data_IF_009897384663
#
_entry.id   IF_009897384663
#
_cell.length_a   1.000
_cell.length_b   1.000
_cell.length_c   1.000
_cell.angle_alpha   90.00
_cell.angle_beta   90.00
_cell.angle_gamma   90.00
#
_symmetry.space_group_name_H-M   'P 1'
#
loop_
_entity.id
_entity.type
_entity.pdbx_description
1 polymer ?
#
# COMPACT_ATOMS: atom_id res chain seq x y z
N UNK A 1 4.74 43.07 -16.56
CA UNK A 1 3.67 43.58 -15.86
C UNK A 1 2.13 42.54 -15.76
N UNK A 2 2.40 41.57 -14.41
CA UNK A 2 1.54 40.82 -14.31
C UNK A 2 0.28 41.55 -13.81
N UNK A 3 -1.09 40.94 -14.12
CA UNK A 3 -1.96 40.79 -13.70
C UNK A 3 -2.81 40.26 -12.68
N UNK A 4 -4.32 40.25 -12.76
CA UNK A 4 -4.97 39.41 -11.62
C UNK A 4 -4.25 38.87 -10.37
N UNK A 5 -3.51 39.49 -9.69
CA UNK A 5 -2.69 39.14 -8.17
C UNK A 5 -3.10 39.59 -7.36
N UNK A 6 -3.48 38.95 -5.91
CA UNK A 6 -3.90 39.19 -4.95
C UNK A 6 -2.85 38.98 -3.98
N UNK A 7 -2.19 39.96 -3.41
CA UNK A 7 -0.89 39.64 -2.49
C UNK A 7 -1.44 40.52 -0.64
N UNK A 8 -1.64 39.73 0.06
CA UNK A 8 -2.00 40.00 1.77
C UNK A 8 -0.44 39.75 2.77
N UNK A 9 0.17 40.63 2.94
CA UNK A 9 1.23 40.67 4.01
C UNK A 9 2.42 41.06 3.62
N UNK A 10 3.53 41.42 4.48
CA UNK A 10 4.32 41.72 4.57
C UNK A 10 5.07 40.69 3.28
N UNK A 11 5.72 41.10 2.65
CA UNK A 11 7.01 40.46 1.24
C UNK A 11 6.19 39.73 0.15
N UNK A 12 4.27 39.42 0.70
CA UNK A 12 3.68 38.64 -0.40
C UNK A 12 4.20 39.32 -2.21
N UNK A 13 4.26 38.67 -2.41
CA UNK A 13 5.01 38.59 -4.46
C UNK A 13 5.84 40.04 -4.59
N UNK A 14 6.90 40.24 -3.34
CA UNK A 14 7.64 40.85 -3.38
C UNK A 14 8.47 40.92 -4.69
N UNK A 15 8.67 40.18 -5.30
CA UNK A 15 9.39 39.70 -6.56
C UNK A 15 9.03 39.54 -7.40
N UNK A 16 7.34 40.00 -7.59
CA UNK A 16 6.88 39.53 -9.03
C UNK A 16 7.27 40.56 -9.87
N UNK A 17 7.22 40.44 -11.32
CA UNK A 17 8.15 41.25 -12.60
C UNK A 17 6.61 40.51 -13.46
N UNK A 18 6.11 39.59 -14.23
CA UNK A 18 5.57 39.14 -14.67
C UNK A 18 4.55 38.23 -14.81
N UNK A 19 4.42 37.50 -13.76
CA UNK A 19 3.79 36.58 -13.21
C UNK A 19 2.37 37.00 -13.29
N UNK A 20 1.06 36.27 -13.47
CA UNK A 20 -0.25 36.82 -13.58
C UNK A 20 -0.97 35.20 -12.92
N UNK A 21 -2.45 35.88 -11.93
CA UNK A 21 -3.13 34.95 -11.62
C UNK A 21 -2.57 34.16 -10.38
N UNK A 22 -1.97 34.70 -9.55
CA UNK A 22 -1.53 34.15 -8.25
C UNK A 22 -2.05 34.77 -7.14
N UNK A 23 -2.66 34.29 -6.37
CA UNK A 23 -2.69 34.67 -4.83
C UNK A 23 -1.97 34.19 -3.67
N UNK A 24 -1.80 35.38 -2.92
CA UNK A 24 -0.40 35.32 -2.06
C UNK A 24 -1.24 36.03 -0.77
N UNK A 25 -1.24 35.19 0.47
CA UNK A 25 -1.75 35.47 1.71
C UNK A 25 -0.61 35.19 2.47
N UNK A 26 0.11 35.88 3.65
CA UNK A 26 0.88 35.86 4.48
C UNK A 26 2.19 36.05 4.53
N UNK A 27 2.73 36.35 5.24
CA UNK A 27 4.33 37.02 5.20
C UNK A 27 5.31 36.10 3.84
N UNK A 28 6.03 36.94 3.21
CA UNK A 28 6.88 36.05 2.35
C UNK A 28 5.87 35.30 1.64
N UNK A 29 4.94 34.71 1.40
CA UNK A 29 3.94 33.81 0.48
C UNK A 29 4.34 34.84 -0.94
N UNK A 30 4.93 33.46 -1.60
CA UNK A 30 5.28 33.63 -3.16
C UNK A 30 6.44 34.97 -3.45
N UNK A 31 7.15 35.10 -2.15
CA UNK A 31 7.93 36.02 -1.86
C UNK A 31 9.25 36.21 -3.39
N UNK A 32 9.97 35.12 -3.59
CA UNK A 32 10.33 35.10 -4.58
C UNK A 32 10.06 35.02 -6.34
N UNK A 33 8.49 35.09 -6.17
CA UNK A 33 8.14 34.63 -7.47
C UNK A 33 8.05 35.47 -8.59
N UNK A 34 8.86 35.27 -9.74
CA UNK A 34 9.07 36.29 -10.67
C UNK A 34 8.26 36.10 -11.73
N UNK A 35 7.80 35.23 -12.57
CA UNK A 35 7.60 34.84 -13.85
C UNK A 35 6.08 33.65 -13.56
N UNK A 36 6.30 32.48 -12.62
CA UNK A 36 5.20 32.30 -12.34
C UNK A 36 3.65 31.85 -12.06
N UNK A 37 2.76 31.69 -12.92
CA UNK A 37 1.36 31.77 -13.02
C UNK A 37 0.47 30.93 -12.20
N UNK A 38 -0.41 31.59 -11.86
CA UNK A 38 -1.49 30.28 -11.60
C UNK A 38 -1.28 29.97 -9.93
N UNK A 39 -0.56 30.34 -9.50
CA UNK A 39 -0.28 29.83 -7.98
C UNK A 39 -1.07 30.06 -6.69
N UNK A 40 -1.52 29.50 -5.95
CA UNK A 40 -2.24 29.91 -4.48
C UNK A 40 -1.12 29.57 -3.34
N UNK A 41 -1.08 30.62 -2.98
CA UNK A 41 0.16 30.59 -1.52
C UNK A 41 -0.60 30.82 -0.31
N UNK A 42 -1.09 30.53 0.85
CA UNK A 42 -1.79 31.25 1.69
C UNK A 42 -0.71 30.22 2.93
N UNK A 43 -0.18 31.44 3.97
CA UNK A 43 0.58 30.88 4.95
C UNK A 43 2.25 31.77 4.97
N UNK A 44 2.16 31.98 5.80
CA UNK A 44 3.83 32.64 6.34
C UNK A 44 4.67 31.75 5.26
N UNK A 45 6.04 32.41 4.46
CA UNK A 45 6.53 31.59 3.28
C UNK A 45 6.26 30.23 2.72
N UNK A 46 4.88 30.10 2.32
CA UNK A 46 4.11 29.39 1.47
C UNK A 46 4.45 29.67 0.16
N UNK A 47 5.49 28.87 -0.94
CA UNK A 47 5.92 28.85 -1.96
C UNK A 47 7.64 29.97 -2.02
N UNK A 48 8.04 30.56 -0.96
CA UNK A 48 8.65 31.31 -0.81
C UNK A 48 9.63 31.17 -1.81
N UNK A 49 10.87 30.63 -2.31
CA UNK A 49 11.36 30.27 -3.03
C UNK A 49 10.52 29.95 -4.47
N UNK A 50 9.46 30.78 -5.05
CA UNK A 50 8.89 29.80 -6.37
C UNK A 50 9.41 31.16 -6.92
N UNK A 51 10.31 30.67 -7.99
CA UNK A 51 10.44 31.86 -9.39
C UNK A 51 9.80 31.82 -10.75
N UNK A 52 9.86 30.56 -10.95
CA UNK A 52 9.16 29.93 -12.31
C UNK A 52 8.32 28.97 -12.36
N UNK A 53 7.92 28.34 -11.25
CA UNK A 53 6.65 27.24 -11.14
C UNK A 53 5.39 27.56 -11.23
N UNK A 54 4.56 26.91 -12.11
CA UNK A 54 3.15 27.30 -12.10
C UNK A 54 2.47 26.29 -11.51
N UNK A 55 1.43 26.90 -11.58
CA UNK A 55 -0.11 26.12 -10.66
C UNK A 55 -0.20 25.17 -10.05
N UNK A 56 0.78 25.87 -8.74
CA UNK A 56 0.78 25.28 -7.58
C UNK A 56 -0.40 25.85 -6.47
N UNK A 57 -0.54 24.89 -5.50
CA UNK A 57 -1.09 25.35 -4.12
C UNK A 57 -0.83 24.73 -3.39
N UNK A 58 -0.53 26.01 -2.05
CA UNK A 58 0.44 25.85 -1.47
C UNK A 58 -0.56 26.14 -0.18
N UNK A 59 -1.18 25.70 1.03
CA UNK A 59 -1.61 26.19 1.82
C UNK A 59 -0.98 25.53 3.43
N UNK A 60 -0.65 26.42 3.95
CA UNK A 60 0.09 26.68 5.48
C UNK A 60 1.48 27.11 5.45
N UNK A 61 1.81 27.16 6.88
CA UNK A 61 2.95 27.53 6.53
C UNK A 61 4.14 27.21 6.38
N UNK A 62 5.47 27.70 5.51
CA UNK A 62 6.18 26.75 4.85
C UNK A 62 5.64 25.03 4.04
N UNK A 63 4.61 25.26 3.74
CA UNK A 63 4.25 24.73 2.49
C UNK A 63 4.79 24.27 1.23
N UNK A 64 5.51 24.08 0.78
CA UNK A 64 6.60 24.27 -0.65
C UNK A 64 7.53 25.35 -0.82
N UNK A 65 7.98 25.84 0.39
CA UNK A 65 8.78 26.37 0.83
C UNK A 65 9.85 26.50 0.36
N UNK A 66 10.22 25.98 -0.76
CA UNK A 66 11.94 25.39 -1.34
C UNK A 66 11.39 25.31 -2.65
N UNK A 67 10.56 25.12 -3.50
CA UNK A 67 9.96 24.87 -4.75
C UNK A 67 10.22 26.04 -5.68
N UNK A 68 11.38 26.02 -6.62
CA UNK A 68 11.70 27.09 -7.15
C UNK A 68 11.15 26.72 -9.15
N UNK A 69 10.96 25.97 -9.19
CA UNK A 69 10.17 25.44 -10.90
C UNK A 69 9.30 24.16 -10.85
N UNK A 70 9.30 23.47 -9.71
CA UNK A 70 8.31 22.94 -9.61
C UNK A 70 6.68 23.12 -9.89
N UNK A 71 6.13 22.62 -10.95
CA UNK A 71 4.70 22.85 -11.33
C UNK A 71 3.86 21.76 -10.86
N UNK A 72 2.39 22.28 -10.93
CA UNK A 72 1.12 21.50 -10.37
C UNK A 72 0.98 20.54 -9.12
N UNK A 73 1.88 21.51 -8.42
CA UNK A 73 1.97 20.61 -6.80
C UNK A 73 1.00 21.25 -5.76
N UNK A 74 -0.03 20.47 -5.32
CA UNK A 74 -0.87 20.80 -4.36
C UNK A 74 -0.13 20.18 -2.50
N UNK A 75 0.18 21.26 -1.80
CA UNK A 75 0.69 20.85 -0.51
C UNK A 75 -0.25 21.86 0.48
N UNK A 76 -1.15 20.81 1.08
CA UNK A 76 -1.88 21.58 2.06
C UNK A 76 -1.46 20.87 3.87
N UNK A 77 -0.98 21.85 4.78
CA UNK A 77 -0.40 21.63 5.78
C UNK A 77 0.96 22.07 6.06
N UNK A 78 1.38 22.40 7.06
CA UNK A 78 2.04 22.92 7.76
C UNK A 78 3.48 21.90 7.54
N UNK A 79 4.50 22.48 6.78
CA UNK A 79 5.78 22.24 6.17
C UNK A 79 5.77 20.87 5.19
N UNK A 80 4.63 20.96 4.42
CA UNK A 80 3.77 19.50 3.46
C UNK A 80 5.18 20.18 2.19
N UNK A 81 5.65 18.83 1.58
CA UNK A 81 6.97 19.23 0.86
C UNK A 81 7.51 20.30 0.59
N UNK A 82 7.76 20.02 1.97
CA UNK A 82 8.80 21.66 2.20
C UNK A 82 10.09 21.70 1.36
N UNK A 83 11.03 20.74 0.99
CA UNK A 83 12.14 20.74 0.44
C UNK A 83 12.20 20.45 -1.09
N UNK A 84 11.15 20.34 -1.92
CA UNK A 84 10.52 20.61 -2.94
C UNK A 84 11.09 21.43 -3.43
N UNK A 85 11.99 20.87 -4.53
CA UNK A 85 12.81 22.38 -5.64
C UNK A 85 11.92 22.25 -6.91
N UNK A 86 12.21 20.40 -7.69
CA UNK A 86 11.93 21.08 -9.10
C UNK A 86 10.57 19.40 -9.66
N UNK A 87 10.39 19.19 -8.18
CA UNK A 87 9.25 17.70 -8.27
C UNK A 87 8.14 18.48 -9.11
N UNK A 88 7.33 17.66 -9.86
CA UNK A 88 5.97 18.32 -10.05
C UNK A 88 4.63 17.04 -10.38
N UNK A 89 3.27 17.85 -10.14
CA UNK A 89 2.44 17.01 -10.20
C UNK A 89 1.84 16.04 -8.70
N UNK A 90 2.64 16.61 -7.83
CA UNK A 90 2.24 15.98 -6.53
C UNK A 90 1.33 16.46 -5.70
N UNK A 91 0.71 15.86 -4.97
CA UNK A 91 -0.35 15.73 -3.91
C UNK A 91 -0.22 15.46 -2.82
N UNK A 92 0.06 16.56 -1.76
CA UNK A 92 0.23 16.06 -0.24
C UNK A 92 -0.27 16.94 0.86
N UNK A 93 -1.21 16.27 0.93
CA UNK A 93 -2.22 16.53 2.20
C UNK A 93 -1.87 16.49 3.73
N UNK A 94 -1.54 17.20 4.60
CA UNK A 94 -0.88 16.41 6.44
C UNK A 94 -0.28 17.44 7.00
N UNK A 95 -0.13 17.35 8.22
CA UNK A 95 1.35 17.99 9.07
C UNK A 95 2.29 16.67 8.32
N UNK A 96 3.88 18.00 8.19
CA UNK A 96 5.15 17.30 8.15
C UNK A 96 5.20 16.21 6.83
N UNK A 97 4.43 16.19 5.75
CA UNK A 97 4.32 15.32 5.02
C UNK A 97 4.73 15.91 3.38
N UNK A 98 5.88 14.44 3.19
CA UNK A 98 6.89 14.53 1.80
C UNK A 98 7.69 15.55 2.08
N UNK A 99 8.05 16.02 3.53
CA UNK A 99 9.26 16.82 3.61
C UNK A 99 10.65 16.93 3.20
N UNK A 100 10.85 15.89 2.97
CA UNK A 100 12.53 15.82 2.42
C UNK A 100 12.56 15.21 1.33
N UNK A 101 11.28 15.51 0.54
CA UNK A 101 11.05 15.36 -0.94
C UNK A 101 11.61 16.35 -1.52
N UNK A 102 12.72 16.12 -3.07
CA UNK A 102 13.46 17.12 -3.55
C UNK A 102 13.07 16.76 -5.15
N UNK A 103 13.13 16.04 -5.62
CA UNK A 103 12.52 16.23 -6.90
C UNK A 103 11.92 14.91 -7.27
N UNK A 104 10.99 13.90 -6.73
CA UNK A 104 10.01 13.43 -6.72
C UNK A 104 8.96 13.72 -7.24
N UNK A 105 7.96 13.19 -8.41
CA UNK A 105 6.82 13.77 -9.27
C UNK A 105 5.97 13.02 -9.00
N UNK A 106 4.87 13.31 -9.18
CA UNK A 106 3.55 12.18 -9.42
C UNK A 106 3.32 11.77 -8.30
N UNK A 107 3.74 11.79 -7.32
CA UNK A 107 3.09 11.26 -5.67
C UNK A 107 1.83 11.58 -5.21
N UNK A 108 0.99 10.96 -4.45
CA UNK A 108 0.08 11.47 -3.55
C UNK A 108 0.20 10.61 -2.62
N UNK A 109 0.07 11.77 -1.61
CA UNK A 109 0.81 11.08 -0.09
C UNK A 109 -0.43 12.06 0.90
N UNK A 110 -0.66 11.03 1.60
CA UNK A 110 -2.35 12.04 2.75
C UNK A 110 -1.95 11.02 4.27
N UNK A 111 -1.55 11.90 4.83
CA UNK A 111 -1.19 11.77 6.05
C UNK A 111 -0.34 12.62 6.83
N UNK A 112 -0.52 12.71 8.27
CA UNK A 112 0.83 12.88 9.51
C UNK A 112 1.89 12.38 9.08
N UNK A 113 3.03 13.02 8.40
CA UNK A 113 4.27 12.20 8.70
C UNK A 113 4.06 11.47 7.16
N UNK A 114 3.33 11.04 6.55
CA UNK A 114 3.34 9.97 5.81
C UNK A 114 4.09 10.47 4.17
N UNK A 115 5.66 9.55 3.92
CA UNK A 115 6.38 9.72 2.78
C UNK A 115 7.27 10.66 3.45
N UNK A 116 7.69 11.23 4.74
CA UNK A 116 8.63 12.16 4.94
C UNK A 116 9.60 11.79 4.64
N UNK A 117 10.31 10.92 4.33
CA UNK A 117 11.87 10.76 3.80
C UNK A 117 12.13 10.36 2.15
N UNK A 118 10.74 10.65 1.34
CA UNK A 118 11.09 10.30 0.39
C UNK A 118 11.80 11.40 -0.55
N UNK A 119 12.67 11.50 -1.46
CA UNK A 119 13.58 12.32 -1.99
C UNK A 119 13.44 12.31 -3.21
N UNK A 120 13.87 11.43 -4.07
CA UNK A 120 13.23 11.22 -5.32
C UNK A 120 12.47 10.11 -5.94
N UNK A 121 11.67 9.27 -5.55
CA UNK A 121 10.72 8.55 -5.42
C UNK A 121 9.22 9.46 -6.18
N UNK A 122 8.98 8.42 -6.85
CA UNK A 122 7.73 9.17 -7.97
C UNK A 122 6.87 8.00 -8.31
N UNK A 123 5.84 8.25 -8.03
CA UNK A 123 4.26 7.64 -9.03
C UNK A 123 4.04 6.78 -7.59
N UNK A 124 4.28 7.58 -6.60
CA UNK A 124 3.49 6.35 -5.03
C UNK A 124 2.37 7.42 -4.69
N UNK A 125 1.28 6.42 -4.33
CA UNK A 125 0.04 6.22 -3.69
C UNK A 125 0.36 6.03 -2.16
N UNK A 126 0.89 7.00 -0.57
CA UNK A 126 0.43 7.04 0.28
C UNK A 126 -0.73 7.47 1.27
N UNK A 127 -1.45 7.07 2.12
CA UNK A 127 -2.08 6.98 2.67
C UNK A 127 -2.37 6.85 3.58
N UNK A 128 -2.12 7.82 4.59
CA UNK A 128 -2.17 6.95 6.64
C UNK A 128 -1.20 8.01 7.28
N UNK A 129 -1.42 7.78 8.41
CA UNK A 129 -0.32 7.77 9.54
C UNK A 129 1.16 7.31 9.32
N UNK A 130 2.45 7.49 9.47
CA UNK A 130 3.37 7.25 8.77
C UNK A 130 3.49 6.10 7.64
N UNK A 131 2.45 6.33 6.87
CA UNK A 131 2.11 5.39 5.34
C UNK A 131 3.74 5.75 4.55
N UNK A 132 4.54 4.61 4.49
CA UNK A 132 5.36 4.67 2.55
C UNK A 132 6.69 5.96 3.80
N UNK A 133 7.02 5.84 4.93
CA UNK A 133 7.92 6.94 5.87
C UNK A 133 9.33 6.96 5.19
N UNK A 134 9.78 5.99 5.43
CA UNK A 134 11.43 5.85 4.92
C UNK A 134 11.57 5.53 3.48
N UNK A 135 10.33 5.36 2.45
CA UNK A 135 11.36 5.07 1.13
C UNK A 135 11.91 6.34 0.76
N UNK A 136 13.03 6.23 0.04
CA UNK A 136 13.97 7.32 -0.51
C UNK A 136 13.35 7.74 -1.50
N UNK A 137 14.10 6.37 -2.71
CA UNK A 137 13.96 6.58 -3.79
C UNK A 137 13.07 5.78 -4.63
N UNK A 138 12.59 4.59 -3.91
CA UNK A 138 11.14 3.90 -4.35
C UNK A 138 10.20 4.40 -5.03
N UNK A 139 9.64 3.92 -6.06
CA UNK A 139 8.77 4.16 -7.05
C UNK A 139 7.67 3.20 -7.28
N UNK A 140 6.33 3.74 -7.64
CA UNK A 140 4.95 2.96 -7.93
C UNK A 140 4.76 2.53 -6.77
N UNK A 141 4.58 2.71 -5.43
CA UNK A 141 4.07 2.08 -4.33
C UNK A 141 2.64 2.83 -4.23
N UNK A 142 1.79 1.91 -3.62
CA UNK A 142 0.74 2.13 -3.03
C UNK A 142 0.50 1.48 -1.90
N UNK A 143 0.65 2.24 -0.69
CA UNK A 143 0.77 2.33 1.22
C UNK A 143 -0.88 3.12 1.54
N UNK A 144 -1.58 2.34 1.97
CA UNK A 144 -2.40 2.45 2.52
C UNK A 144 -3.36 2.08 3.62
N UNK A 145 -2.94 2.88 4.85
CA UNK A 145 -2.82 2.27 6.52
C UNK A 145 -2.13 3.26 6.92
N UNK A 146 -2.28 2.94 8.41
CA UNK A 146 -1.54 3.33 9.04
C UNK A 146 -0.23 2.32 9.34
N UNK A 147 1.16 3.32 9.03
CA UNK A 147 2.20 2.20 8.83
C UNK A 147 2.30 1.27 7.78
N UNK A 148 1.85 1.29 6.79
CA UNK A 148 1.36 0.26 5.59
C UNK A 148 3.15 0.88 4.59
N UNK A 149 3.56 -0.35 4.63
CA UNK A 149 4.96 0.20 3.50
C UNK A 149 6.18 0.97 4.78
N UNK A 150 5.98 1.37 6.01
CA UNK A 150 6.87 1.94 6.55
C UNK A 150 8.15 2.24 6.49
N UNK A 151 9.27 0.35 6.28
CA UNK A 151 10.36 0.11 6.21
C UNK A 151 10.76 0.26 4.81
N UNK A 152 10.15 0.86 3.32
CA UNK A 152 10.61 0.14 2.42
C UNK A 152 11.64 1.30 2.16
N UNK A 153 12.65 1.60 1.70
CA UNK A 153 13.75 2.25 1.38
C UNK A 153 13.64 2.72 -0.40
N UNK A 154 13.53 1.63 -0.80
CA UNK A 154 14.08 1.64 -2.57
C UNK A 154 13.24 0.44 -3.45
N UNK A 155 12.62 -0.01 -2.42
CA UNK A 155 11.44 -1.25 -3.23
C UNK A 155 10.25 -0.56 -4.19
N UNK A 156 9.95 -1.29 -5.05
CA UNK A 156 9.17 -0.61 -5.98
C UNK A 156 7.88 -1.29 -6.79
N UNK A 157 6.68 -0.98 -7.21
CA UNK A 157 5.67 -1.49 -7.40
C UNK A 157 4.86 -2.56 -6.30
N UNK A 158 5.04 -2.22 -5.34
CA UNK A 158 4.67 -2.78 -3.90
C UNK A 158 2.93 -2.28 -3.78
N UNK A 159 2.04 -3.01 -3.66
CA UNK A 159 0.57 -2.60 -3.22
C UNK A 159 0.51 -3.06 -1.96
N UNK A 160 0.51 -2.17 -0.87
CA UNK A 160 0.19 -2.30 0.74
C UNK A 160 -1.15 -1.69 1.06
N UNK A 161 -1.90 -2.60 1.66
CA UNK A 161 -3.16 -1.76 2.01
C UNK A 161 -3.71 -2.56 3.21
N UNK A 162 -3.87 -1.78 4.35
CA UNK A 162 -4.31 -2.23 5.81
C UNK A 162 -3.15 -1.85 6.49
N UNK A 163 -3.78 -1.67 8.27
CA UNK A 163 -2.65 -1.33 9.09
C UNK A 163 -1.67 -1.88 9.58
N UNK A 164 -0.06 -1.78 9.34
CA UNK A 164 1.30 -2.44 9.32
C UNK A 164 0.97 -3.61 8.25
N UNK A 165 0.95 -2.92 7.20
CA UNK A 165 0.57 -4.20 5.95
C UNK A 165 2.65 -3.93 5.27
N UNK A 166 3.15 -4.61 4.92
CA UNK A 166 4.26 -4.82 4.07
C UNK A 166 5.42 -4.12 4.97
N UNK A 167 5.08 -4.03 6.33
CA UNK A 167 6.03 -3.26 7.55
C UNK A 167 7.69 -4.05 7.13
N UNK A 168 7.95 -5.48 6.74
CA UNK A 168 9.21 -6.01 6.73
C UNK A 168 10.02 -6.07 5.71
N UNK A 169 9.15 -5.33 4.62
CA UNK A 169 9.82 -4.82 2.60
C UNK A 169 10.53 -3.59 3.37
N UNK A 170 12.10 -3.89 2.59
CA UNK A 170 12.79 -2.77 2.75
C UNK A 170 13.31 -1.97 1.04
N UNK A 171 13.59 -3.28 0.04
CA UNK A 171 14.05 -3.20 -1.20
C UNK A 171 12.69 -4.24 -2.21
N UNK A 172 12.03 -4.99 -1.06
CA UNK A 172 11.46 -5.81 -2.20
C UNK A 172 10.71 -5.32 -3.19
N UNK A 173 10.21 -6.29 -4.03
CA UNK A 173 9.35 -5.36 -5.15
C UNK A 173 8.17 -6.37 -5.29
N UNK A 174 7.64 -5.75 -6.27
CA UNK A 174 5.87 -6.57 -6.76
C UNK A 174 5.21 -7.39 -6.02
N UNK A 175 5.44 -6.64 -4.62
CA UNK A 175 4.58 -7.25 -3.30
C UNK A 175 3.09 -7.05 -3.68
N UNK A 176 1.71 -7.81 -3.04
CA UNK A 176 0.65 -7.37 -2.68
C UNK A 176 0.18 -7.76 -1.31
N UNK A 177 0.44 -7.32 -0.71
CA UNK A 177 0.07 -7.27 0.75
C UNK A 177 -1.50 -6.49 1.44
N UNK A 178 -2.32 -7.13 1.73
CA UNK A 178 -3.61 -6.74 1.72
C UNK A 178 -4.31 -7.14 3.20
N UNK A 179 -4.19 -6.40 4.02
CA UNK A 179 -4.88 -6.65 5.07
C UNK A 179 -4.07 -6.45 6.36
N UNK A 180 -4.64 -6.37 7.95
CA UNK A 180 -3.91 -5.86 8.62
C UNK A 180 -2.74 -7.01 9.39
N UNK A 181 -1.37 -6.17 9.19
CA UNK A 181 -0.31 -6.82 9.25
C UNK A 181 0.27 -8.17 8.74
N UNK A 182 0.00 -8.03 7.53
CA UNK A 182 -0.01 -8.82 6.47
C UNK A 182 1.49 -8.64 5.57
N UNK A 183 2.63 -9.59 6.50
CA UNK A 183 4.01 -9.38 5.29
C UNK A 183 4.66 -10.12 4.74
N UNK A 184 5.62 -9.68 3.49
CA UNK A 184 6.13 -10.77 3.04
C UNK A 184 7.29 -12.00 3.42
N UNK A 185 7.56 -12.59 3.13
CA UNK A 185 8.42 -13.71 3.79
C UNK A 185 9.65 -13.42 4.55
N UNK A 186 10.41 -12.18 3.50
CA UNK A 186 11.82 -11.78 3.87
C UNK A 186 11.67 -10.53 3.14
N UNK A 187 12.61 -9.54 3.93
CA UNK A 187 12.41 -7.87 3.79
C UNK A 187 12.97 -7.48 2.07
N UNK A 188 13.80 -8.86 1.25
CA UNK A 188 14.17 -8.22 -0.25
C UNK A 188 13.72 -9.42 -0.89
N UNK A 189 12.21 -10.11 -0.30
CA UNK A 189 11.33 -10.95 -1.12
C UNK A 189 10.71 -10.50 -2.80
N UNK A 190 11.00 -10.88 -3.42
CA UNK A 190 10.33 -10.25 -4.84
C UNK A 190 8.39 -11.00 -4.93
N UNK A 191 7.39 -10.17 -5.56
CA UNK A 191 6.41 -10.90 -6.27
C UNK A 191 5.84 -12.13 -5.22
N UNK A 192 5.55 -11.80 -3.86
CA UNK A 192 4.49 -12.21 -3.03
C UNK A 192 3.14 -11.82 -2.86
N UNK A 193 2.27 -12.68 -3.10
CA UNK A 193 0.99 -11.95 -2.54
C UNK A 193 0.55 -12.80 -1.53
N UNK A 194 0.05 -11.37 -0.65
CA UNK A 194 -0.37 -12.09 0.68
C UNK A 194 -1.62 -11.14 1.17
N UNK A 195 -2.54 -11.82 1.46
CA UNK A 195 -4.11 -11.52 1.76
C UNK A 195 -4.68 -12.26 3.03
N UNK A 196 -4.80 -11.41 3.98
CA UNK A 196 -5.61 -11.95 5.23
C UNK A 196 -5.33 -10.97 6.41
N UNK A 197 -4.94 -11.85 7.63
CA UNK A 197 -4.78 -10.87 8.92
C UNK A 197 -3.53 -11.57 9.97
N UNK A 198 -2.59 -10.66 9.59
CA UNK A 198 -1.84 -11.52 10.47
C UNK A 198 -0.88 -12.35 10.40
N UNK A 199 -0.76 -12.63 9.19
CA UNK A 199 0.15 -13.43 8.28
C UNK A 199 1.13 -13.12 7.36
N UNK A 200 2.29 -14.17 7.32
CA UNK A 200 3.43 -13.83 6.34
C UNK A 200 3.20 -14.72 5.11
N UNK A 201 3.61 -14.20 4.59
CA UNK A 201 4.48 -14.90 2.69
C UNK A 201 5.48 -16.21 3.12
N UNK A 202 5.72 -17.31 1.71
CA UNK A 202 5.59 -18.27 2.21
C UNK A 202 7.45 -17.96 1.15
N UNK A 203 7.59 -17.02 0.47
CA UNK A 203 8.71 -17.20 -0.40
C UNK A 203 8.22 -16.01 -1.71
N UNK A 204 9.49 -16.09 -2.42
CA UNK A 204 9.24 -15.51 -3.38
C UNK A 204 8.53 -15.94 -4.24
N UNK A 205 7.88 -14.82 -5.17
CA UNK A 205 7.00 -16.06 -6.54
C UNK A 205 5.67 -16.67 -5.94
N UNK A 206 5.27 -16.40 -4.75
CA UNK A 206 4.32 -16.71 -4.14
C UNK A 206 2.99 -16.33 -4.06
N UNK A 207 1.97 -16.96 -3.71
CA UNK A 207 0.68 -16.35 -3.16
C UNK A 207 0.55 -16.87 -1.77
N UNK A 208 -0.01 -16.19 -0.59
CA UNK A 208 -0.67 -16.74 0.63
C UNK A 208 -1.90 -16.43 0.89
N UNK A 209 -2.93 -16.88 1.35
CA UNK A 209 -4.19 -16.22 2.11
C UNK A 209 -4.75 -17.19 3.18
N UNK A 210 -5.27 -16.29 4.11
CA UNK A 210 -5.62 -16.70 4.98
C UNK A 210 -5.58 -16.04 6.60
N UNK A 211 -5.22 -16.42 7.37
CA UNK A 211 -5.42 -15.59 8.88
C UNK A 211 -4.09 -16.37 10.02
N UNK A 212 -3.67 -15.51 10.89
CA UNK A 212 -2.54 -16.21 12.17
C UNK A 212 -2.81 -17.61 12.30
N UNK A 213 -2.31 -18.11 11.92
CA UNK A 213 -1.90 -20.09 12.78
C UNK A 213 -2.75 -20.90 11.56
N UNK A 214 -3.43 -20.00 10.56
CA UNK A 214 -4.17 -20.98 9.25
C UNK A 214 -3.96 -20.10 7.95
N UNK A 215 -3.20 -20.68 7.00
CA UNK A 215 -2.85 -20.35 5.41
C UNK A 215 -3.04 -21.06 5.10
N UNK A 216 -3.42 -20.84 3.47
CA UNK A 216 -2.92 -21.89 2.40
C UNK A 216 -2.03 -20.65 1.76
N UNK A 217 -1.39 -21.34 0.79
CA UNK A 217 -0.17 -20.79 -0.20
C UNK A 217 -0.29 -21.74 -1.25
N UNK A 218 0.26 -21.06 -2.03
CA UNK A 218 0.61 -21.47 -3.72
C UNK A 218 1.96 -21.17 -3.94
N UNK A 219 3.11 -21.54 -4.43
CA UNK A 219 4.70 -21.47 -5.45
C UNK A 219 4.01 -21.65 -6.59
N UNK A 220 4.08 -20.27 -7.28
CA UNK A 220 4.12 -20.00 -8.72
C UNK A 220 4.77 -20.83 -9.69
N UNK A 221 6.49 -20.93 -8.96
CA UNK A 221 6.97 -21.00 -9.50
C UNK A 221 6.76 -23.18 -9.78
N UNK A 222 6.40 -23.96 -8.96
CA UNK A 222 6.65 -25.36 -8.59
C UNK A 222 5.54 -26.09 -8.88
N UNK A 223 4.38 -25.45 -8.25
CA UNK A 223 2.72 -26.19 -8.68
C UNK A 223 1.89 -25.54 -9.06
N UNK A 224 1.13 -25.90 -9.49
CA UNK A 224 -0.76 -25.66 -9.63
C UNK A 224 -1.64 -25.85 -8.21
N UNK A 225 -1.02 -26.64 -7.26
CA UNK A 225 -1.72 -27.25 -5.95
C UNK A 225 -1.46 -26.31 -4.70
N UNK A 226 -2.73 -26.25 -4.40
CA UNK A 226 -2.73 -24.82 -3.03
C UNK A 226 -1.77 -26.10 -1.60
N UNK A 227 -1.13 -25.41 -1.39
CA UNK A 227 -0.64 -26.46 -0.04
C UNK A 227 -1.03 -25.45 1.26
N UNK A 228 -1.65 -26.29 2.49
CA UNK A 228 -1.89 -26.05 3.37
C UNK A 228 -0.84 -26.17 4.63
N UNK A 229 -0.50 -24.93 5.26
CA UNK A 229 0.34 -24.89 5.96
C UNK A 229 0.47 -26.04 7.07
N UNK A 230 1.41 -26.86 7.45
CA UNK A 230 0.88 -28.12 8.04
C UNK A 230 2.37 -28.34 9.41
N UNK A 231 1.81 -27.57 10.18
CA UNK A 231 2.57 -27.79 11.48
C UNK A 231 2.77 -29.15 11.94
N UNK A 232 4.36 -29.58 12.01
CA UNK A 232 4.17 -30.69 12.27
C UNK A 232 4.02 -30.99 13.75
N UNK A 233 3.75 -29.76 14.97
CA UNK A 233 3.76 -29.80 15.98
C UNK A 233 2.38 -30.40 16.32
N UNK A 234 1.45 -29.98 15.78
CA UNK A 234 0.12 -30.56 15.52
C UNK A 234 -0.12 -31.73 15.00
N UNK A 235 0.65 -32.59 15.12
CA UNK A 235 0.40 -34.03 14.55
C UNK A 235 1.25 -34.52 15.63
N UNK A 236 1.04 -36.16 15.72
CA UNK A 236 0.66 -36.88 16.76
C UNK A 236 1.22 -38.17 16.04
N UNK A 237 2.07 -39.12 16.29
CA UNK A 237 2.62 -40.67 16.21
C UNK A 237 2.44 -40.00 14.68
N UNK A 238 3.56 -39.18 14.12
CA UNK A 238 4.06 -39.60 12.77
C UNK A 238 5.25 -40.30 12.44
N UNK A 239 5.06 -41.04 11.38
CA UNK A 239 5.53 -42.45 10.91
C UNK A 239 5.93 -42.13 9.45
N UNK A 240 6.85 -43.04 8.71
CA UNK A 240 7.12 -43.22 7.00
C UNK A 240 5.55 -44.33 7.16
N UNK A 241 5.28 -43.86 5.77
CA UNK A 241 4.36 -44.95 5.51
C UNK A 241 4.87 -45.85 4.57
N UNK A 242 4.92 -47.40 4.50
CA UNK A 242 5.12 -48.57 3.89
C UNK A 242 3.81 -48.65 2.63
N UNK A 243 2.69 -47.99 3.01
CA UNK A 243 2.08 -48.14 1.39
C UNK A 243 2.58 -48.12 0.08
N UNK A 244 2.75 -49.02 -0.57
CA UNK A 244 2.97 -48.94 -1.65
C UNK A 244 2.09 -48.97 -2.96
N UNK A 245 2.30 -49.20 -4.15
CA UNK A 245 1.98 -48.90 -5.15
C UNK A 245 0.62 -50.26 -5.57
N UNK A 246 0.71 -51.47 -4.47
CA UNK A 246 -0.12 -52.27 -4.04
C UNK A 246 -1.30 -51.63 -3.54
N UNK A 247 -1.40 -50.91 -2.61
CA UNK A 247 -2.09 -50.32 -1.53
C UNK A 247 -2.83 -49.37 -2.57
N UNK A 248 -2.34 -48.50 -3.93
CA UNK A 248 -2.56 -47.88 -4.63
C UNK A 248 -4.07 -48.81 -5.83
N UNK A 249 -3.66 -49.31 -5.87
CA UNK A 249 -4.28 -50.34 -6.81
C UNK A 249 -5.38 -51.27 -6.30
N UNK A 250 -5.12 -51.53 -5.00
CA UNK A 250 -6.51 -52.00 -4.00
C UNK A 250 -7.83 -50.94 -3.69
N UNK A 251 -7.19 -49.52 -3.52
CA UNK A 251 -8.10 -48.33 -3.70
C UNK A 251 -9.34 -48.74 -4.58
N UNK A 252 -10.35 -48.96 -4.01
CA UNK A 252 -11.87 -49.19 -4.27
C UNK A 252 -12.64 -47.73 -4.55
N UNK A 253 -12.66 -46.82 -5.39
CA UNK A 253 -13.22 -45.99 -5.35
C UNK A 253 -14.87 -46.16 -5.32
N UNK A 254 -15.69 -45.80 -4.76
CA UNK A 254 -16.83 -45.54 -4.96
C UNK A 254 -17.31 -43.83 -5.30
N UNK A 255 -18.62 -44.48 -5.82
CA UNK A 255 -19.55 -42.87 -6.34
C UNK A 255 -20.58 -43.18 -5.18
N UNK A 256 -20.84 -41.40 -4.78
CA UNK A 256 -22.17 -41.96 -3.68
C UNK A 256 -22.82 -40.32 -3.89
N UNK A 257 -24.14 -40.13 -3.32
CA UNK A 257 -24.60 -39.12 -2.93
C UNK A 257 -24.84 -38.54 -1.69
N UNK A 258 -24.75 -37.33 -1.42
CA UNK A 258 -25.47 -37.03 0.18
C UNK A 258 -26.50 -37.52 -0.04
N UNK A 259 -26.57 -37.60 1.86
CA UNK A 259 -27.87 -38.05 2.30
C UNK A 259 -27.97 -36.66 2.77
N UNK A 260 -29.98 -36.27 3.06
CA UNK A 260 -30.22 -35.24 3.48
C UNK A 260 -30.05 -34.86 4.63
N UNK A 261 -29.50 -33.86 4.54
CA UNK A 261 -29.06 -33.26 6.58
C UNK A 261 -29.54 -33.45 7.13
N UNK A 262 -31.10 -33.63 7.27
CA UNK A 262 -32.11 -33.70 7.74
C UNK A 262 -32.25 -35.58 8.54
N UNK A 263 -31.61 -36.32 7.90
CA UNK A 263 -31.54 -37.57 8.06
C UNK A 263 -30.14 -37.94 8.99
N UNK A 264 -29.36 -36.82 9.04
CA UNK A 264 -28.03 -36.97 9.92
C UNK A 264 -28.70 -36.96 11.45
N UNK A 265 -27.52 -37.69 12.31
CA UNK A 265 -27.63 -37.61 13.81
C UNK A 265 -27.91 -36.30 14.51
N UNK A 266 -28.97 -35.70 15.33
CA UNK A 266 -29.21 -34.24 15.68
C UNK A 266 -27.88 -34.22 16.30
N UNK A 267 -27.42 -34.68 17.15
CA UNK A 267 -25.94 -34.51 17.77
C UNK A 267 -24.77 -33.84 16.94
N UNK A 268 -25.08 -34.12 15.55
CA UNK A 268 -24.01 -34.00 14.65
C UNK A 268 -24.03 -32.30 14.11
N UNK A 269 -22.74 -31.44 14.29
CA UNK A 269 -23.11 -30.30 13.81
C UNK A 269 -23.74 -29.77 12.10
N UNK A 270 -23.67 -30.70 11.69
CA UNK A 270 -24.00 -30.71 10.47
C UNK A 270 -25.83 -30.66 10.24
N UNK A 271 -26.83 -31.59 10.84
CA UNK A 271 -27.93 -31.60 10.95
C UNK A 271 -28.87 -30.59 10.95
N UNK A 272 -29.82 -30.16 10.22
CA UNK A 272 -30.64 -29.38 10.18
C UNK A 272 -32.35 -30.46 9.99
N UNK A 273 -32.89 -29.40 10.51
CA UNK A 273 -34.26 -29.97 10.21
C UNK A 273 -35.24 -29.50 9.09
N UNK A 274 -34.25 -28.20 7.74
CA UNK A 274 -34.67 -28.58 6.64
C UNK A 274 -33.41 -29.09 5.56
N UNK A 275 -33.67 -30.20 4.77
CA UNK A 275 -32.38 -30.03 3.94
C UNK A 275 -32.41 -28.88 3.26
N UNK A 276 -30.44 -28.73 3.18
CA UNK A 276 -30.05 -27.71 2.73
C UNK A 276 -29.11 -28.51 1.42
N UNK A 277 -28.53 -29.66 1.54
CA UNK A 277 -27.69 -30.31 0.48
C UNK A 277 -27.76 -30.20 -0.41
N UNK A 278 -27.50 -30.08 -1.54
CA UNK A 278 -27.74 -30.90 -3.04
C UNK A 278 -27.72 -32.18 -3.03
N UNK A 279 -28.71 -32.48 -3.43
CA UNK A 279 -28.76 -34.32 -4.07
C UNK A 279 -28.27 -34.38 -5.08
N UNK A 280 -28.65 -33.73 -5.86
CA UNK A 280 -28.28 -33.95 -7.37
C UNK A 280 -27.20 -34.14 -7.74
N UNK A 281 -25.78 -34.02 -7.16
CA UNK A 281 -24.73 -34.12 -7.32
C UNK A 281 -23.85 -35.83 -6.94
N UNK A 282 -23.39 -36.37 -8.31
CA UNK A 282 -22.88 -37.56 -7.70
C UNK A 282 -21.17 -37.12 -7.65
N UNK A 283 -20.68 -37.65 -5.89
CA UNK A 283 -19.65 -37.71 -6.03
C UNK A 283 -18.59 -38.47 -6.42
N UNK A 284 -17.61 -38.45 -6.33
CA UNK A 284 -16.45 -39.93 -6.89
C UNK A 284 -15.41 -39.65 -5.38
N UNK A 285 -15.67 -40.86 -4.85
CA UNK A 285 -14.15 -40.52 -3.94
C UNK A 285 -13.55 -42.04 -3.23
N UNK A 286 -13.23 -41.97 -2.40
CA UNK A 286 -13.55 -43.14 -0.70
C UNK A 286 -14.09 -42.73 0.22
N UNK A 287 -14.55 -44.02 0.48
CA UNK A 287 -15.29 -43.57 1.88
C UNK A 287 -14.74 -44.40 3.01
N UNK A 288 -14.30 -43.31 4.05
CA UNK A 288 -13.59 -44.11 4.91
C UNK A 288 -13.65 -44.77 5.84
N UNK A 289 -15.29 -45.76 5.83
CA UNK A 289 -15.55 -46.73 6.61
C UNK A 289 -15.64 -48.35 6.28
N UNK A 290 -15.05 -48.24 4.95
CA UNK A 290 -14.96 -49.56 4.30
C UNK A 290 -13.54 -50.54 4.53
#
# INVERSE_FOLDING_TARGET
TGHSNTAVGASALDANTTASSNAAVGTSALGANTTGDQNVAVGASALDANTDGTRNTAVGMEALTSCTTGDNNTALGHTTLASLTTGGANVAIGYNNATAMTTGARNTTIGVDSSNQITSGADNTAMGFDSLTRCTTGGSNTCIGKDSGDNITNGALNTFVGIDSGTNITQGSSHVCIGSSTIASAENAQNEIVIGASITGVGSNSFTFGKAGNRVSNDFDINASWTRASDIRKKRNIKDDTLGLEFINDLNTKTFQWKPNNEFPKEWDDYNEENKMNLDVVMHGLIAQD
#
